data_IF_686480723539
#
_entry.id   IF_686480723539
#
_cell.length_a   1.000
_cell.length_b   1.000
_cell.length_c   1.000
_cell.angle_alpha   90.00
_cell.angle_beta   90.00
_cell.angle_gamma   90.00
#
_symmetry.space_group_name_H-M   'P 1'
#
loop_
_entity.id
_entity.type
_entity.pdbx_description
1 polymer ?
#
# COMPACT_ATOMS: atom_id res chain seq x y z
N UNK A 1 -15.48 -56.65 -11.35
CA UNK A 1 -15.21 -56.63 -12.62
C UNK A 1 -16.58 -56.04 -13.54
N UNK A 2 -15.55 -54.93 -14.08
CA UNK A 2 -16.40 -53.60 -15.29
C UNK A 2 -17.63 -52.68 -14.53
N UNK A 3 -16.56 -51.58 -14.05
CA UNK A 3 -17.69 -50.22 -14.44
C UNK A 3 -17.73 -50.00 -15.79
N UNK A 4 -19.04 -49.51 -16.43
CA UNK A 4 -19.25 -48.99 -17.45
C UNK A 4 -19.55 -47.53 -17.77
N UNK A 5 -18.63 -47.06 -18.34
CA UNK A 5 -18.52 -45.41 -18.68
C UNK A 5 -19.61 -45.38 -19.12
N UNK A 6 -20.35 -44.46 -19.45
CA UNK A 6 -21.59 -43.57 -20.17
C UNK A 6 -21.24 -42.17 -20.47
N UNK A 7 -21.05 -42.40 -21.89
CA UNK A 7 -21.12 -40.99 -22.98
C UNK A 7 -22.42 -40.19 -22.59
N UNK A 8 -22.11 -38.57 -22.72
CA UNK A 8 -23.23 -37.84 -23.30
C UNK A 8 -22.94 -37.40 -24.48
N UNK A 9 -24.45 -37.36 -24.71
CA UNK A 9 -24.19 -36.70 -26.26
C UNK A 9 -24.55 -35.50 -26.57
N UNK A 10 -24.06 -34.25 -27.10
CA UNK A 10 -23.68 -33.12 -27.88
C UNK A 10 -25.20 -33.54 -28.43
N UNK A 11 -26.20 -32.54 -28.27
CA UNK A 11 -27.32 -31.93 -29.38
C UNK A 11 -27.41 -30.28 -28.94
N UNK A 12 -27.46 -29.61 -30.31
CA UNK A 12 -27.84 -27.79 -30.93
C UNK A 12 -29.30 -27.83 -30.27
N UNK A 13 -30.18 -26.43 -30.11
CA UNK A 13 -30.23 -25.53 -31.25
C UNK A 13 -30.61 -24.50 -30.15
N UNK A 14 -29.84 -23.28 -30.89
CA UNK A 14 -29.87 -22.25 -31.49
C UNK A 14 -31.09 -21.45 -31.21
N UNK A 15 -30.96 -20.18 -30.54
CA UNK A 15 -31.79 -18.67 -31.33
C UNK A 15 -31.01 -17.34 -30.57
N UNK A 16 -30.81 -16.76 -31.33
CA UNK A 16 -30.66 -15.52 -31.21
C UNK A 16 -31.23 -14.17 -31.86
N UNK A 17 -30.65 -13.07 -31.15
CA UNK A 17 -30.65 -12.26 -32.44
C UNK A 17 -29.16 -11.38 -32.02
N UNK A 18 -28.95 -11.15 -33.85
CA UNK A 18 -27.88 -9.98 -34.28
C UNK A 18 -28.01 -8.65 -33.81
N UNK A 19 -27.15 -7.35 -34.25
CA UNK A 19 -25.88 -7.20 -33.98
C UNK A 19 -25.54 -5.68 -34.34
N UNK A 20 -24.25 -5.80 -34.24
CA UNK A 20 -23.76 -4.30 -35.21
C UNK A 20 -23.38 -3.72 -33.34
N UNK A 21 -21.75 -3.78 -33.67
CA UNK A 21 -20.58 -3.71 -34.62
C UNK A 21 -19.25 -2.84 -34.30
N UNK A 22 -18.35 -3.67 -35.12
CA UNK A 22 -16.63 -2.87 -34.64
C UNK A 22 -16.38 -3.18 -33.43
N UNK A 23 -15.33 -3.85 -33.07
CA UNK A 23 -14.01 -4.31 -33.96
C UNK A 23 -13.05 -5.26 -33.20
N UNK A 24 -13.26 -6.37 -33.52
CA UNK A 24 -11.73 -7.28 -32.79
C UNK A 24 -10.54 -7.35 -33.37
N UNK A 25 -9.61 -6.84 -32.73
CA UNK A 25 -8.42 -7.31 -32.57
C UNK A 25 -7.76 -7.51 -31.02
N UNK A 26 -7.22 -9.00 -31.83
CA UNK A 26 -7.05 -9.86 -30.49
C UNK A 26 -5.42 -9.15 -29.73
N UNK A 27 -5.03 -9.15 -29.00
CA UNK A 27 -3.67 -8.44 -28.55
C UNK A 27 -3.27 -9.99 -28.26
N UNK A 28 -2.52 -10.51 -29.46
CA UNK A 28 -1.38 -11.54 -28.99
C UNK A 28 -0.09 -11.28 -28.24
N UNK A 29 0.20 -11.48 -27.37
CA UNK A 29 1.27 -11.31 -26.12
C UNK A 29 2.84 -11.35 -27.24
N UNK A 30 2.91 -10.35 -27.56
CA UNK A 30 4.49 -10.58 -28.44
C UNK A 30 5.29 -10.43 -27.81
N UNK A 31 5.89 -11.60 -27.46
CA UNK A 31 7.91 -11.39 -27.03
C UNK A 31 8.24 -10.19 -27.62
N UNK A 32 8.42 -9.25 -27.11
CA UNK A 32 9.44 -8.17 -27.25
C UNK A 32 10.63 -8.22 -26.30
N UNK A 33 11.70 -9.17 -27.04
CA UNK A 33 13.12 -8.90 -26.20
C UNK A 33 13.34 -7.83 -26.50
N UNK A 34 13.58 -6.76 -25.58
CA UNK A 34 14.60 -5.52 -25.46
C UNK A 34 15.42 -5.60 -24.28
N UNK A 35 16.42 -5.79 -24.40
CA UNK A 35 17.68 -5.48 -23.66
C UNK A 35 18.02 -3.84 -22.98
N UNK A 36 16.98 -3.43 -21.97
CA UNK A 36 17.35 -2.30 -21.67
C UNK A 36 18.57 -2.03 -20.75
N UNK A 37 19.90 -1.38 -20.86
CA UNK A 37 20.65 -1.75 -20.28
C UNK A 37 20.71 -0.73 -18.94
N UNK A 38 21.09 -1.15 -18.21
CA UNK A 38 22.33 0.27 -17.32
C UNK A 38 21.73 1.44 -16.85
N UNK A 39 21.35 1.63 -15.55
CA UNK A 39 21.38 2.76 -15.18
C UNK A 39 20.17 3.51 -14.68
N UNK A 40 19.56 3.06 -13.16
CA UNK A 40 20.09 4.02 -12.19
C UNK A 40 20.84 2.98 -11.18
N UNK A 41 22.23 3.63 -10.79
CA UNK A 41 22.78 3.36 -9.95
C UNK A 41 21.92 3.60 -8.33
N UNK A 42 21.81 3.54 -7.04
CA UNK A 42 21.72 4.27 -5.81
C UNK A 42 21.57 5.45 -5.60
N UNK A 43 19.95 5.60 -5.26
CA UNK A 43 19.25 6.93 -4.77
C UNK A 43 19.99 7.79 -3.23
N UNK A 44 20.79 7.39 -3.11
CA UNK A 44 21.75 8.22 -2.38
C UNK A 44 23.00 9.08 -2.68
N UNK A 45 23.01 10.15 -3.27
CA UNK A 45 23.83 11.06 -3.66
C UNK A 45 25.10 10.97 -2.47
N UNK A 46 26.54 10.74 -3.12
CA UNK A 46 27.50 11.20 -1.87
C UNK A 46 27.61 12.25 -1.61
N UNK A 47 27.23 12.81 -0.69
CA UNK A 47 27.34 14.11 -0.28
C UNK A 47 28.50 14.34 -0.10
N UNK A 48 29.21 15.95 -0.22
CA UNK A 48 30.58 16.67 0.14
C UNK A 48 30.56 17.10 1.45
N UNK A 49 31.98 16.82 2.13
CA UNK A 49 32.14 17.34 3.34
C UNK A 49 31.88 18.63 4.08
N UNK A 50 30.89 19.38 2.91
CA UNK A 50 30.37 20.74 3.12
C UNK A 50 29.10 20.75 3.37
N UNK A 51 28.00 19.47 3.11
CA UNK A 51 26.81 19.31 3.06
C UNK A 51 26.40 18.74 4.71
N UNK A 52 27.71 18.45 5.20
CA UNK A 52 27.71 18.24 6.96
C UNK A 52 26.59 19.11 7.96
N UNK A 53 25.32 20.33 7.22
CA UNK A 53 24.94 20.43 8.21
C UNK A 53 23.99 19.63 9.17
N UNK A 54 23.34 19.59 9.90
CA UNK A 54 22.73 18.46 10.52
C UNK A 54 21.67 17.88 10.30
N UNK A 55 21.71 17.05 9.56
CA UNK A 55 20.38 16.64 9.20
C UNK A 55 19.40 15.88 10.12
N UNK A 56 18.32 16.70 9.77
CA UNK A 56 17.16 16.30 10.92
C UNK A 56 16.94 15.30 10.60
N UNK A 57 16.51 14.71 11.92
CA UNK A 57 15.97 13.26 12.64
C UNK A 57 14.60 12.79 11.38
N UNK A 58 13.77 14.26 10.85
CA UNK A 58 12.99 13.95 10.25
C UNK A 58 13.14 13.58 8.86
N UNK A 59 14.48 13.69 8.06
CA UNK A 59 14.84 13.26 6.75
C UNK A 59 15.42 11.98 7.21
N UNK A 60 16.25 11.80 7.98
CA UNK A 60 16.76 10.57 8.51
C UNK A 60 15.47 9.32 8.31
N UNK A 61 14.28 9.92 8.81
CA UNK A 61 13.44 9.04 9.42
C UNK A 61 12.67 8.59 7.71
N UNK A 62 12.18 9.49 7.24
CA UNK A 62 12.19 9.61 5.48
C UNK A 62 12.75 8.75 5.06
N UNK A 63 14.00 8.77 4.79
CA UNK A 63 14.90 8.09 3.91
C UNK A 63 14.68 6.28 4.53
N UNK A 64 14.54 5.91 5.76
CA UNK A 64 14.37 4.81 6.37
C UNK A 64 13.23 4.60 5.77
N UNK A 65 12.32 5.23 6.23
CA UNK A 65 10.72 4.84 5.81
C UNK A 65 10.84 4.39 4.30
N UNK A 66 10.99 5.26 3.51
CA UNK A 66 11.09 4.91 2.31
C UNK A 66 11.75 3.99 1.69
N UNK A 67 12.96 3.82 2.11
CA UNK A 67 13.80 2.31 1.80
C UNK A 67 13.23 0.99 2.48
N UNK A 68 12.06 0.99 3.35
CA UNK A 68 11.69 -0.14 4.12
C UNK A 68 10.87 -0.50 3.16
N UNK A 69 9.64 0.97 3.18
CA UNK A 69 8.34 0.54 2.22
C UNK A 69 8.96 0.14 0.78
N UNK A 70 9.95 0.84 -0.37
CA UNK A 70 10.05 0.27 -1.32
C UNK A 70 11.09 -1.36 -1.49
N UNK A 71 11.32 -1.76 -0.38
CA UNK A 71 12.20 -3.46 0.09
C UNK A 71 13.98 -3.10 -0.01
N UNK A 72 14.08 -1.95 -0.69
CA UNK A 72 15.48 -1.75 -0.43
C UNK A 72 16.22 -2.40 0.93
N UNK A 73 15.35 -2.31 1.83
CA UNK A 73 15.87 -2.68 3.02
C UNK A 73 15.05 -4.10 3.40
N UNK A 74 15.35 -4.85 3.13
CA UNK A 74 14.83 -6.57 3.16
C UNK A 74 13.70 -6.57 4.83
N UNK A 75 12.26 -6.77 4.47
CA UNK A 75 11.33 -7.20 5.61
C UNK A 75 12.52 -8.20 6.80
N UNK A 76 12.02 -8.28 7.85
CA UNK A 76 12.80 -9.77 8.70
C UNK A 76 14.16 -9.20 8.56
N UNK A 77 14.75 -7.65 8.70
CA UNK A 77 16.36 -7.92 8.21
C UNK A 77 16.85 -7.09 9.17
N UNK A 78 17.86 -7.34 9.65
CA UNK A 78 18.64 -6.46 10.91
C UNK A 78 19.08 -5.05 10.28
N UNK A 79 19.14 -4.12 11.03
CA UNK A 79 19.51 -2.81 11.05
C UNK A 79 21.03 -2.71 11.68
N UNK A 80 21.66 -2.34 10.58
CA UNK A 80 22.79 -1.74 10.96
C UNK A 80 23.21 -0.29 11.58
N UNK A 81 22.92 0.21 12.21
CA UNK A 81 23.19 1.55 13.26
C UNK A 81 24.61 2.36 12.12
N UNK A 82 25.46 1.61 12.37
CA UNK A 82 26.69 2.57 11.81
C UNK A 82 27.12 2.44 10.12
N UNK A 83 26.47 1.31 9.81
CA UNK A 83 26.01 1.64 8.01
C UNK A 83 25.58 2.88 7.55
N UNK A 84 24.51 2.45 8.34
CA UNK A 84 23.30 4.33 8.51
C UNK A 84 23.67 5.28 8.37
N UNK A 85 24.42 5.09 9.39
CA UNK A 85 25.34 6.63 9.94
C UNK A 85 26.12 7.18 8.95
N UNK A 86 27.34 5.91 8.62
CA UNK A 86 27.94 6.13 7.39
C UNK A 86 26.94 6.69 5.82
N UNK A 87 26.53 6.08 5.52
CA UNK A 87 25.40 6.01 4.01
C UNK A 87 24.74 7.25 4.18
N UNK A 88 24.60 8.17 5.33
CA UNK A 88 23.38 9.37 5.43
C UNK A 88 24.39 10.26 5.77
N UNK A 89 25.76 10.34 6.16
CA UNK A 89 26.51 11.09 6.87
C UNK A 89 26.45 11.88 8.43
N UNK A 90 25.87 10.76 8.74
CA UNK A 90 24.89 11.84 10.32
C UNK A 90 25.65 10.79 11.71
N UNK A 91 25.47 11.75 12.55
CA UNK A 91 25.86 10.51 13.88
C UNK A 91 25.02 9.35 14.19
N UNK A 92 25.44 8.62 14.88
CA UNK A 92 24.02 7.84 15.33
C UNK A 92 23.00 7.89 16.12
N UNK A 93 22.89 8.86 16.54
CA UNK A 93 21.79 9.80 17.43
C UNK A 93 20.30 9.96 16.21
N UNK A 94 20.76 10.67 15.59
CA UNK A 94 19.30 10.71 14.53
C UNK A 94 18.45 9.64 13.90
N UNK A 95 19.59 8.65 13.75
CA UNK A 95 19.33 7.60 13.06
C UNK A 95 18.58 6.62 14.45
N UNK A 96 19.08 6.55 15.37
CA UNK A 96 18.42 5.52 16.70
C UNK A 96 17.35 6.71 16.92
N UNK A 97 16.94 8.19 16.52
CA UNK A 97 15.67 8.60 16.98
C UNK A 97 14.36 8.58 15.79
N UNK A 98 15.32 7.94 14.04
CA UNK A 98 14.40 7.71 13.56
C UNK A 98 14.12 6.31 13.65
N UNK A 99 14.88 5.11 13.89
CA UNK A 99 14.22 3.93 14.37
C UNK A 99 13.22 3.90 15.00
N UNK A 100 13.24 4.93 16.46
CA UNK A 100 12.40 4.30 17.32
C UNK A 100 11.26 4.92 16.70
N UNK A 101 10.82 5.93 16.18
CA UNK A 101 9.94 6.54 15.33
C UNK A 101 9.26 5.66 14.56
N UNK A 102 10.42 4.73 13.78
CA UNK A 102 9.57 3.82 12.55
C UNK A 102 9.45 2.35 13.45
N UNK A 103 9.69 2.21 15.10
CA UNK A 103 8.95 1.11 15.77
C UNK A 103 7.95 1.38 16.40
N UNK A 104 7.43 2.84 16.48
CA UNK A 104 6.04 3.35 16.43
C UNK A 104 5.40 3.30 15.65
N UNK A 105 5.65 3.33 14.07
CA UNK A 105 5.14 3.00 12.89
C UNK A 105 4.87 1.34 12.63
N UNK A 106 5.89 0.63 13.86
CA UNK A 106 5.07 -0.77 13.26
C UNK A 106 6.46 -1.13 12.04
N UNK A 107 7.04 -0.76 11.54
CA UNK A 107 7.73 -0.89 10.22
C UNK A 107 9.74 -1.47 11.14
N UNK A 108 9.69 -0.99 12.31
CA UNK A 108 11.09 -1.49 13.67
C UNK A 108 10.41 -2.66 14.30
N UNK A 109 11.28 -3.44 14.70
CA UNK A 109 11.46 -4.17 15.90
C UNK A 109 12.22 -3.98 16.75
N UNK A 110 12.70 -3.80 17.73
CA UNK A 110 13.90 -3.41 19.05
C UNK A 110 13.70 -4.60 19.59
N UNK A 111 15.35 -5.41 20.06
CA UNK A 111 15.11 -6.71 20.48
C UNK A 111 16.49 -6.48 21.65
N UNK A 112 16.10 -6.51 22.66
CA UNK A 112 17.45 -6.32 24.17
C UNK A 112 18.60 -7.39 23.40
N UNK A 113 19.68 -6.85 23.16
CA UNK A 113 21.00 -7.99 22.78
C UNK A 113 21.18 -8.22 21.34
N UNK A 114 20.05 -7.97 20.20
CA UNK A 114 19.84 -7.64 18.47
C UNK A 114 19.61 -6.56 18.01
N UNK A 115 18.88 -5.80 18.83
CA UNK A 115 19.70 -4.82 18.30
C UNK A 115 17.97 -4.10 17.30
N UNK A 116 17.78 -3.72 16.17
CA UNK A 116 17.09 -2.84 15.41
C UNK A 116 16.87 -4.14 14.35
N UNK A 117 15.94 -4.28 13.84
CA UNK A 117 15.21 -5.18 12.61
C UNK A 117 13.97 -4.32 12.15
N UNK A 118 13.39 -4.64 10.47
CA UNK A 118 12.32 -4.56 10.02
C UNK A 118 11.35 -5.76 10.29
N UNK A 119 10.27 -5.47 10.92
CA UNK A 119 9.64 -5.99 10.61
C UNK A 119 9.03 -7.25 9.49
N UNK A 120 8.73 -8.25 9.71
CA UNK A 120 7.91 -9.03 8.59
C UNK A 120 7.04 -8.87 8.00
N UNK A 121 6.65 -8.92 6.97
CA UNK A 121 5.87 -8.86 5.66
C UNK A 121 4.16 -9.17 6.60
N UNK A 122 2.90 -8.98 6.19
CA UNK A 122 1.46 -9.74 6.82
C UNK A 122 2.04 -10.78 5.79
N UNK A 123 1.52 -12.21 6.15
CA UNK A 123 1.02 -13.23 6.02
C UNK A 123 -0.72 -13.23 5.34
N UNK A 124 -0.65 -13.96 4.72
CA UNK A 124 -2.64 -14.14 4.22
C UNK A 124 -3.31 -14.07 5.46
N UNK A 125 -3.17 -14.65 6.91
CA UNK A 125 -3.47 -14.23 7.56
C UNK A 125 -3.86 -13.21 8.53
N UNK A 126 -2.68 -12.55 8.63
CA UNK A 126 -2.80 -11.24 9.17
C UNK A 126 -3.16 -9.96 8.06
N UNK A 127 -3.20 -10.28 6.85
CA UNK A 127 -3.94 -9.62 5.93
C UNK A 127 -5.45 -9.60 6.15
N UNK A 128 -6.24 -11.11 6.35
CA UNK A 128 -7.35 -11.17 6.13
C UNK A 128 -7.93 -10.40 7.80
N UNK A 129 -7.12 -10.57 9.14
CA UNK A 129 -7.40 -10.20 10.21
C UNK A 129 -7.40 -8.54 10.37
N UNK A 130 -6.62 -8.03 9.59
CA UNK A 130 -6.49 -6.59 9.31
C UNK A 130 -8.17 -6.13 8.09
N UNK A 131 -8.28 -6.82 7.51
CA UNK A 131 -9.02 -6.31 6.62
C UNK A 131 -10.39 -6.58 7.43
N UNK A 132 -10.48 -7.91 8.04
CA UNK A 132 -11.94 -7.91 8.67
C UNK A 132 -12.26 -6.59 10.34
N UNK A 133 -11.14 -6.39 10.49
CA UNK A 133 -11.07 -5.21 11.84
C UNK A 133 -11.39 -4.09 10.63
N UNK A 134 -11.06 -3.64 9.83
CA UNK A 134 -11.42 -2.46 8.76
C UNK A 134 -12.87 -2.66 8.11
N UNK A 135 -13.38 -3.84 7.89
CA UNK A 135 -14.63 -3.73 7.55
C UNK A 135 -15.97 -3.74 9.00
N UNK A 136 -15.35 -4.12 10.13
CA UNK A 136 -16.00 -3.48 10.97
C UNK A 136 -16.48 -2.35 11.13
N UNK A 137 -15.30 -1.45 10.69
CA UNK A 137 -14.83 0.24 11.47
C UNK A 137 -15.27 1.14 10.24
N UNK A 138 -14.70 1.25 9.31
CA UNK A 138 -14.65 2.13 8.02
C UNK A 138 -16.31 2.01 7.82
N UNK A 139 -17.31 1.01 7.15
CA UNK A 139 -18.15 1.27 6.97
C UNK A 139 -19.38 2.14 7.76
N UNK A 140 -19.33 1.60 8.98
CA UNK A 140 -20.02 2.15 9.76
C UNK A 140 -19.96 3.36 9.85
N UNK A 141 -18.41 3.89 10.25
CA UNK A 141 -17.81 5.50 10.28
C UNK A 141 -18.10 6.17 9.23
N UNK A 142 -18.56 5.81 7.68
CA UNK A 142 -19.09 6.34 6.53
C UNK A 142 -20.48 6.57 6.69
N UNK A 143 -21.05 5.62 7.50
CA UNK A 143 -22.48 5.65 7.74
C UNK A 143 -21.98 6.66 8.73
N UNK A 144 -21.92 7.04 9.89
CA UNK A 144 -22.33 7.80 10.70
C UNK A 144 -22.07 9.21 10.54
N UNK A 145 -20.81 9.71 10.08
CA UNK A 145 -20.05 10.82 9.24
C UNK A 145 -21.67 11.43 8.18
N UNK A 146 -22.27 10.21 7.33
CA UNK A 146 -22.70 10.88 6.24
C UNK A 146 -24.72 11.37 6.92
N UNK A 147 -24.56 10.99 8.72
CA UNK A 147 -25.88 11.53 8.82
C UNK A 147 -26.12 13.23 9.19
N UNK A 148 -25.18 13.57 9.36
CA UNK A 148 -25.47 15.30 9.58
C UNK A 148 -24.54 16.03 8.46
N UNK A 149 -25.79 17.35 7.88
CA UNK A 149 -25.02 18.05 7.23
C UNK A 149 -23.72 19.07 7.47
N UNK A 150 -24.06 19.68 8.53
CA UNK A 150 -23.23 20.20 9.14
C UNK A 150 -22.04 19.91 9.27
N UNK A 151 -21.62 19.03 10.03
CA UNK A 151 -20.39 18.28 10.30
C UNK A 151 -20.05 17.44 8.89
N UNK A 152 -20.25 17.02 7.96
CA UNK A 152 -19.92 16.16 7.09
C UNK A 152 -18.69 16.66 6.83
N UNK A 153 -17.84 15.70 6.15
CA UNK A 153 -16.54 15.57 5.75
C UNK A 153 -16.53 15.58 4.61
N UNK A 154 -17.64 15.30 4.20
CA UNK A 154 -17.51 15.51 1.91
C UNK A 154 -16.70 16.25 1.15
N UNK A 155 -16.95 17.23 1.86
CA UNK A 155 -16.08 18.47 0.82
C UNK A 155 -14.74 18.34 1.08
N UNK A 156 -14.03 18.02 2.56
CA UNK A 156 -12.93 17.72 2.69
C UNK A 156 -12.19 16.74 1.97
N UNK A 157 -13.21 15.48 1.99
CA UNK A 157 -12.67 14.21 1.43
C UNK A 157 -12.75 14.47 0.34
N UNK A 158 -13.21 15.26 -0.64
CA UNK A 158 -13.55 15.65 -2.00
C UNK A 158 -12.20 16.31 -2.36
N UNK A 159 -11.84 17.18 -1.61
CA UNK A 159 -10.42 18.11 -1.99
C UNK A 159 -9.36 17.00 -1.65
N UNK A 160 -9.61 16.18 -0.43
CA UNK A 160 -8.38 15.28 -0.37
C UNK A 160 -8.06 14.45 -1.92
N UNK A 161 -8.79 13.92 -2.71
CA UNK A 161 -9.05 13.02 -3.06
C UNK A 161 -8.12 13.71 -4.97
N UNK A 162 -8.73 15.55 -5.29
CA UNK A 162 -8.42 16.02 -6.16
C UNK A 162 -7.22 16.61 -5.90
N UNK A 163 -6.80 16.81 -4.98
CA UNK A 163 -5.16 17.29 -4.12
C UNK A 163 -4.37 16.47 -4.66
N UNK A 164 -4.41 14.71 -4.11
CA UNK A 164 -3.78 13.86 -4.75
C UNK A 164 -3.88 13.42 -6.75
N UNK A 165 -4.99 13.54 -6.91
CA UNK A 165 -5.06 13.81 -8.97
C UNK A 165 -4.08 14.76 -9.25
N UNK A 166 -4.12 15.91 -9.14
CA UNK A 166 -3.37 17.25 -9.26
C UNK A 166 -1.89 16.76 -9.16
N UNK A 167 -1.79 16.41 -7.89
CA UNK A 167 -0.43 16.24 -7.63
C UNK A 167 0.45 14.89 -8.26
N UNK A 168 -0.57 14.37 -8.89
CA UNK A 168 0.09 13.14 -9.88
C UNK A 168 0.69 13.32 -11.36
N UNK A 169 1.28 13.46 -11.75
CA UNK A 169 2.31 13.23 -12.57
C UNK A 169 2.31 12.26 -13.68
N UNK A 170 2.26 12.05 -14.88
CA UNK A 170 2.59 10.84 -15.48
C UNK A 170 3.87 10.30 -15.78
N UNK A 171 4.21 9.19 -15.25
CA UNK A 171 6.04 8.99 -14.87
C UNK A 171 6.27 9.08 -13.69
N UNK A 172 5.86 9.58 -12.63
CA UNK A 172 5.89 9.68 -10.84
C UNK A 172 6.01 8.49 -10.21
N UNK A 173 6.99 7.75 -9.78
CA UNK A 173 6.80 6.86 -8.56
C UNK A 173 6.15 7.32 -7.38
N UNK A 174 4.69 7.44 -7.12
CA UNK A 174 3.81 7.95 -6.52
C UNK A 174 3.38 6.94 -5.40
N UNK A 175 4.16 5.76 -5.18
CA UNK A 175 3.67 5.08 -4.05
C UNK A 175 3.49 5.96 -2.28
N UNK A 176 4.63 6.57 -2.39
CA UNK A 176 4.70 7.36 -0.47
C UNK A 176 3.46 8.09 -0.51
N UNK A 177 3.20 8.94 -1.66
CA UNK A 177 2.09 10.10 -2.18
C UNK A 177 0.42 9.14 -1.62
N UNK A 178 0.50 7.96 -2.40
CA UNK A 178 -0.80 7.32 -2.40
C UNK A 178 -0.72 6.65 -1.50
N UNK A 179 0.05 5.72 -0.46
CA UNK A 179 -0.14 5.68 0.62
C UNK A 179 -0.56 6.94 2.10
N UNK A 180 0.40 7.77 1.86
CA UNK A 180 -0.04 9.08 2.40
C UNK A 180 -1.92 9.55 2.00
N UNK A 181 -2.24 9.93 1.09
CA UNK A 181 -3.64 9.81 0.61
C UNK A 181 -4.51 8.55 0.97
N UNK A 182 -4.32 7.83 1.14
CA UNK A 182 -5.08 6.48 1.44
C UNK A 182 -5.64 6.54 3.01
N UNK A 183 -4.07 7.02 3.91
CA UNK A 183 -4.66 6.71 5.01
C UNK A 183 -5.05 8.10 5.66
N UNK A 184 -4.54 9.48 5.01
CA UNK A 184 -5.46 10.76 5.46
C UNK A 184 -7.07 10.65 4.95
N UNK A 185 -7.51 10.02 3.98
CA UNK A 185 -8.65 9.66 3.43
C UNK A 185 -9.50 9.17 4.71
N UNK A 186 -9.25 7.74 5.23
CA UNK A 186 -9.13 7.03 5.87
C UNK A 186 -9.56 7.60 7.17
N UNK A 187 -8.55 8.55 7.96
CA UNK A 187 -8.54 8.90 8.87
C UNK A 187 -9.04 10.28 9.26
N UNK A 188 -9.85 11.01 7.95
CA UNK A 188 -10.50 11.91 8.14
C UNK A 188 -12.21 11.66 8.07
N UNK A 189 -12.50 10.61 7.71
CA UNK A 189 -13.57 9.83 7.86
C UNK A 189 -14.14 9.62 9.64
N UNK A 190 -12.39 8.86 9.97
CA UNK A 190 -13.04 8.31 11.15
C UNK A 190 -12.86 9.11 12.47
N UNK A 191 -11.86 10.57 12.25
CA UNK A 191 -11.98 11.74 12.86
C UNK A 191 -13.44 12.37 12.80
N UNK A 192 -14.14 12.59 11.49
CA UNK A 192 -15.27 12.90 11.90
C UNK A 192 -16.69 12.56 12.38
N UNK A 193 -16.07 10.95 12.93
CA UNK A 193 -17.03 10.64 14.24
C UNK A 193 -17.40 10.93 15.26
N UNK A 194 -16.14 11.94 15.74
CA UNK A 194 -16.06 12.34 17.19
C UNK A 194 -15.51 11.41 17.87
N UNK A 195 -15.40 9.98 17.55
CA UNK A 195 -15.38 9.18 18.74
C UNK A 195 -13.67 8.68 18.64
N UNK A 196 -12.32 9.43 19.61
CA UNK A 196 -10.93 9.22 19.70
C UNK A 196 -11.20 7.92 20.05
N UNK A 197 -11.96 7.07 20.47
CA UNK A 197 -11.34 5.67 20.58
C UNK A 197 -10.99 4.87 19.55
N UNK A 198 -12.04 5.22 18.48
CA UNK A 198 -12.43 4.20 17.12
C UNK A 198 -11.13 4.90 16.08
N UNK A 199 -10.43 6.48 16.09
CA UNK A 199 -9.91 6.97 15.57
C UNK A 199 -8.44 6.35 16.32
N UNK A 200 -8.38 5.87 17.95
CA UNK A 200 -6.54 5.77 18.08
C UNK A 200 -6.65 4.03 17.65
N UNK A 201 -7.58 3.51 18.18
CA UNK A 201 -7.68 2.04 17.69
C UNK A 201 -7.22 1.57 16.33
N UNK A 202 -7.58 2.40 15.44
CA UNK A 202 -7.44 2.31 13.87
C UNK A 202 -5.97 2.91 13.67
N UNK A 203 -5.51 3.90 14.10
CA UNK A 203 -4.54 4.36 13.69
C UNK A 203 -3.37 3.50 14.33
N UNK A 204 -3.60 2.84 15.44
CA UNK A 204 -2.76 1.72 15.70
C UNK A 204 -2.14 0.52 15.24
N UNK A 205 -3.24 0.62 13.71
CA UNK A 205 -2.94 -0.68 13.34
C UNK A 205 -1.99 -0.42 11.98
N UNK A 206 -1.70 0.96 11.75
CA UNK A 206 -0.83 1.06 10.63
C UNK A 206 -1.28 0.94 9.75
N UNK A 207 -2.64 0.16 9.06
CA UNK A 207 -2.94 -0.96 8.21
C UNK A 207 -2.63 -0.18 7.09
N UNK A 208 -2.41 0.99 6.30
CA UNK A 208 -1.98 1.47 4.42
C UNK A 208 -0.59 1.15 4.83
N UNK A 209 -0.03 1.75 5.67
CA UNK A 209 1.54 1.30 5.84
C UNK A 209 1.58 0.12 5.54
N UNK A 210 1.56 -0.92 6.21
CA UNK A 210 1.38 -2.57 5.90
C UNK A 210 1.00 -2.95 4.67
N UNK A 211 -0.08 -2.94 4.59
CA UNK A 211 -1.30 -3.04 3.08
C UNK A 211 -0.32 -2.81 2.10
N UNK A 212 0.37 -1.64 2.53
CA UNK A 212 1.36 -0.97 0.67
C UNK A 212 2.90 -1.72 0.73
N UNK A 213 3.21 -2.33 1.89
CA UNK A 213 4.74 -3.31 1.88
C UNK A 213 4.48 -4.15 0.94
N UNK A 214 3.31 -4.81 1.18
CA UNK A 214 3.10 -6.20 -0.11
C UNK A 214 2.98 -6.10 -1.08
N UNK A 215 3.15 -4.95 -1.93
CA UNK A 215 3.47 -4.47 -3.09
C UNK A 215 4.10 -3.34 -3.40
N UNK A 216 5.49 -3.60 -4.42
CA UNK A 216 6.25 -2.38 -4.80
C UNK A 216 5.74 -1.97 -6.02
N UNK A 217 4.67 -2.02 -6.35
CA UNK A 217 3.84 -1.27 -7.58
C UNK A 217 2.45 -1.10 -7.10
N UNK A 218 2.52 0.33 -7.89
CA UNK A 218 0.77 0.71 -7.84
C UNK A 218 0.31 0.31 -8.86
N UNK A 219 -0.49 -0.74 -9.17
CA UNK A 219 -1.10 -1.04 -10.22
C UNK A 219 -2.66 -0.78 -10.05
N UNK A 220 -3.22 -0.37 -9.07
CA UNK A 220 -4.75 -0.05 -9.29
C UNK A 220 -5.19 0.89 -8.70
N UNK A 221 -4.13 2.42 -8.93
CA UNK A 221 -4.56 3.72 -8.39
C UNK A 221 -5.53 4.17 -8.65
N UNK A 222 -5.98 4.02 -9.97
CA UNK A 222 -6.82 4.54 -10.74
C UNK A 222 -7.90 4.36 -10.08
N UNK A 223 -8.82 2.93 -9.79
CA UNK A 223 -9.75 2.22 -9.04
C UNK A 223 -9.82 2.78 -7.63
N UNK A 224 -8.86 2.58 -7.33
CA UNK A 224 -9.10 3.32 -5.69
C UNK A 224 -9.43 4.61 -5.62
N UNK A 225 -8.94 5.62 -6.48
CA UNK A 225 -9.19 6.88 -6.26
C UNK A 225 -10.96 6.95 -7.12
N UNK A 226 -11.30 6.23 -7.40
CA UNK A 226 -12.98 6.17 -8.30
C UNK A 226 -13.79 6.32 -6.76
N UNK A 227 -13.19 4.79 -6.35
CA UNK A 227 -13.78 4.55 -5.47
C UNK A 227 -13.71 5.18 -4.07
N UNK A 228 -12.84 6.06 -3.62
CA UNK A 228 -12.70 7.32 -2.77
C UNK A 228 -13.44 8.59 -3.30
N UNK A 229 -13.50 8.70 -4.55
CA UNK A 229 -14.42 9.79 -4.87
C UNK A 229 -15.97 9.07 -4.76
N UNK A 230 -16.29 8.00 -4.51
CA UNK A 230 -17.60 7.10 -4.72
C UNK A 230 -17.98 7.47 -3.29
N UNK A 231 -17.18 7.16 -2.57
CA UNK A 231 -17.68 7.74 -0.54
C UNK A 231 -17.57 8.98 -0.53
N UNK A 232 -16.57 9.22 -0.88
CA UNK A 232 -17.16 11.64 -0.93
C UNK A 232 -18.02 11.70 -1.45
N UNK A 233 -18.36 11.33 -2.37
CA UNK A 233 -19.89 11.82 -2.99
C UNK A 233 -21.18 11.36 -2.30
N UNK A 234 -20.86 10.33 -2.06
CA UNK A 234 -21.63 9.83 -0.89
C UNK A 234 -22.24 10.30 0.48
N UNK A 235 -21.00 10.63 1.20
CA UNK A 235 -20.83 11.30 2.64
C UNK A 235 -21.41 12.39 2.06
N UNK A 236 -21.04 13.49 0.79
CA UNK A 236 -21.79 14.64 1.03
C UNK A 236 -23.14 15.35 0.63
N UNK A 237 -23.37 13.48 -0.13
CA UNK A 237 -24.68 13.75 -0.26
C UNK A 237 -25.75 13.94 1.27
N UNK A 238 -25.15 13.46 2.11
CA UNK A 238 -25.88 12.76 3.32
C UNK A 238 -26.63 11.67 2.98
N UNK A 239 -26.13 10.35 2.20
CA UNK A 239 -27.01 9.58 2.45
C UNK A 239 -25.85 8.15 2.91
N UNK A 240 -26.36 7.58 3.98
CA UNK A 240 -25.75 7.11 5.09
C UNK A 240 -25.63 5.40 4.53
N UNK A 241 -26.51 4.99 3.34
CA UNK A 241 -26.42 3.63 2.92
C UNK A 241 -25.91 3.31 2.23
N UNK A 242 -25.91 4.81 1.22
CA UNK A 242 -24.41 4.87 0.10
C UNK A 242 -23.37 4.65 0.44
N UNK A 243 -23.03 5.53 1.09
CA UNK A 243 -21.88 5.62 2.40
C UNK A 243 -21.44 4.61 3.12
N UNK A 244 -22.06 3.46 3.44
CA UNK A 244 -21.48 2.74 4.21
C UNK A 244 -21.56 1.31 3.36
N UNK A 245 -22.17 1.24 2.10
CA UNK A 245 -22.39 0.58 0.88
C UNK A 245 -20.56 0.91 0.34
N UNK A 246 -20.84 2.04 -0.18
CA UNK A 246 -19.63 2.28 -0.86
C UNK A 246 -17.88 1.95 -0.49
N UNK A 247 -17.48 2.82 0.91
CA UNK A 247 -16.98 2.16 1.86
C UNK A 247 -16.71 0.46 2.05
N UNK A 248 -17.56 -0.46 2.22
CA UNK A 248 -17.31 -1.89 1.89
C UNK A 248 -17.18 -2.43 1.09
N UNK A 249 -17.49 -1.85 -0.23
CA UNK A 249 -17.15 -2.18 -1.97
C UNK A 249 -15.82 -2.09 -2.00
N UNK A 250 -15.27 -0.93 -1.54
CA UNK A 250 -13.85 -0.61 -1.74
C UNK A 250 -13.01 -1.27 -0.81
N UNK A 251 -12.99 -1.65 0.62
CA UNK A 251 -12.92 -2.31 1.14
C UNK A 251 -12.72 -3.64 1.15
N UNK A 252 -13.56 -4.37 0.56
CA UNK A 252 -13.18 -5.56 -0.43
C UNK A 252 -12.88 -5.71 -1.64
N UNK A 253 -12.81 -4.86 -2.20
CA UNK A 253 -11.67 -4.38 -3.64
C UNK A 253 -10.37 -4.34 -3.37
N UNK A 254 -10.05 -3.84 -2.13
CA UNK A 254 -8.77 -3.39 -1.64
C UNK A 254 -8.34 -5.07 -1.20
N UNK A 255 -9.09 -5.70 -0.29
CA UNK A 255 -8.47 -6.79 -0.45
C UNK A 255 -8.15 -7.53 -1.29
N UNK A 256 -8.97 -7.83 -2.53
CA UNK A 256 -8.97 -8.74 -3.40
C UNK A 256 -7.27 -8.36 -4.37
N UNK A 257 -7.36 -6.81 -4.56
CA UNK A 257 -5.62 -6.19 -5.07
C UNK A 257 -5.28 -7.20 -4.19
N UNK A 258 -5.14 -7.22 -2.58
CA UNK A 258 -3.92 -7.28 -1.82
C UNK A 258 -3.50 -8.53 -1.51
N UNK A 259 -5.03 -9.05 -1.74
CA UNK A 259 -4.92 -10.86 -1.17
C UNK A 259 -3.86 -11.21 -2.96
N UNK A 260 -3.85 -10.87 -4.09
CA UNK A 260 -3.25 -11.66 -5.11
C UNK A 260 -1.75 -11.46 -4.85
N UNK A 261 -0.81 -11.42 -3.72
CA UNK A 261 0.44 -11.07 -3.43
C UNK A 261 0.39 -12.56 -3.03
N UNK A 262 -0.47 -13.62 -2.69
CA UNK A 262 -0.20 -14.89 -2.13
C UNK A 262 -1.07 -15.70 -2.94
N UNK A 263 -1.87 -15.21 -4.40
CA UNK A 263 -1.87 -16.04 -5.16
C UNK A 263 -1.25 -16.79 -6.18
N UNK A 264 0.09 -16.92 -6.20
CA UNK A 264 0.88 -17.51 -7.11
C UNK A 264 1.76 -18.25 -6.12
N UNK A 265 2.43 -19.50 -6.42
CA UNK A 265 3.60 -20.40 -6.00
C UNK A 265 4.77 -19.59 -5.68
N UNK A 266 5.07 -18.05 -6.46
CA UNK A 266 6.14 -17.79 -5.77
C UNK A 266 5.66 -16.87 -4.08
N UNK A 267 5.21 -17.21 -3.03
CA UNK A 267 5.23 -16.97 -1.95
C UNK A 267 5.94 -15.40 -1.64
N UNK A 268 5.70 -14.87 -0.43
CA UNK A 268 6.33 -13.99 -0.36
C UNK A 268 8.34 -13.83 0.20
N UNK A 269 8.39 -14.99 -0.49
CA UNK A 269 10.00 -15.50 -0.69
C UNK A 269 10.59 -15.08 -1.83
N UNK A 270 9.60 -14.37 -3.03
CA UNK A 270 9.94 -13.86 -3.92
C UNK A 270 10.56 -12.47 -4.60
N UNK A 271 10.63 -12.00 -3.44
CA UNK A 271 10.75 -10.46 -3.23
C UNK A 271 12.27 -10.71 -1.80
N UNK A 272 12.19 -11.81 -1.56
CA UNK A 272 13.80 -11.98 -1.23
C UNK A 272 15.02 -12.63 -1.52
N UNK A 273 14.93 -12.53 -2.97
CA UNK A 273 15.67 -12.81 -4.13
C UNK A 273 16.39 -11.63 -5.58
N UNK A 274 15.72 -10.53 -5.15
CA UNK A 274 16.37 -9.39 -5.62
C UNK A 274 17.51 -9.51 -4.95
N UNK A 275 19.04 -9.86 -5.32
CA UNK A 275 20.25 -9.13 -4.92
C UNK A 275 20.57 -8.76 -3.92
N UNK A 276 20.69 -9.55 -2.45
CA UNK A 276 21.42 -8.92 -1.21
C UNK A 276 22.45 -8.19 -1.92
N UNK A 277 22.25 -6.79 -1.45
CA UNK A 277 23.41 -6.25 -1.09
C UNK A 277 24.49 -6.65 -0.48
N UNK A 278 25.53 -7.23 -0.73
CA UNK A 278 26.82 -7.62 0.15
C UNK A 278 27.05 -6.41 0.96
N UNK A 279 26.90 -6.09 2.15
CA UNK A 279 27.35 -5.20 3.06
C UNK A 279 29.09 -5.44 3.17
N UNK A 280 29.58 -5.64 2.15
CA UNK A 280 31.15 -5.95 2.39
C UNK A 280 31.30 -4.35 2.18
N UNK A 281 31.87 -4.31 3.86
CA UNK A 281 32.82 -3.39 4.43
C UNK A 281 34.03 -3.83 4.91
N UNK A 282 34.89 -4.29 4.01
CA UNK A 282 36.28 -4.91 5.02
C UNK A 282 36.71 -4.50 5.91
N UNK A 283 37.51 -5.07 6.89
CA UNK A 283 37.98 -4.85 8.04
C UNK A 283 38.55 -3.44 8.31
#
# INVERSE_FOLDING_TARGET
MRVKELVIPVGQKRWCPAAGGAGQHPITYARLGHTYGERRRGLVPKRTPADQAKVPTSEVYTLLRAAIMSGEIAPDSRINIEAISRTFGVSQTPVREALQRLEGDNLINYSPGRGYSTTALLDLQGLHDLFEFRLLVEPWAARAVAVDRLSNPGAQLLQEVEKFVDTAAPDQDLRQDMVAHDARFHELILTATGNPVIGQAYAQTHCHLHIFRLYPRDLYRADTIDEHRRIATAVASADPELAELAMSDHIKNSFGRFSVAFDVGAGPTALAHTKRLPLRLQR
#
